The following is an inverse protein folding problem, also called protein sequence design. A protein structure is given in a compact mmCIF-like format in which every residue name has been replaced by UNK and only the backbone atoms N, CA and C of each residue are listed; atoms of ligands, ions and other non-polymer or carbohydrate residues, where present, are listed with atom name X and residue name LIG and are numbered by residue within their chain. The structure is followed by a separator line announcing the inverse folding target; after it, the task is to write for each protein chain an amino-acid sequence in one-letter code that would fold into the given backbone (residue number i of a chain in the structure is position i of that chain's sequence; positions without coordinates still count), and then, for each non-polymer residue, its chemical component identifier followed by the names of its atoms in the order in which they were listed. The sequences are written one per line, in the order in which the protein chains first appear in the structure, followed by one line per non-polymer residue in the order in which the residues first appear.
data_IF_869338222872
#
_entry.id   IF_869338222872
#
_cell.length_a   1.000
_cell.length_b   1.000
_cell.length_c   1.000
_cell.angle_alpha   90.00
_cell.angle_beta   90.00
_cell.angle_gamma   90.00
#
_symmetry.space_group_name_H-M   'P 1'
#
loop_
_entity.id
_entity.type
_entity.pdbx_description
1 polymer ?
#
# COMPACT_ATOMS: atom_id res chain seq x y z
N UNK A 1 0.82 14.36 2.53
CA UNK A 1 1.57 12.91 1.78
C UNK A 1 0.94 12.12 2.88
N UNK A 2 0.53 10.47 1.95
CA UNK A 2 0.32 9.49 2.77
C UNK A 2 1.29 8.73 3.30
N UNK A 3 2.20 8.27 2.92
CA UNK A 3 4.04 7.71 3.43
C UNK A 3 4.49 8.32 3.45
N UNK A 4 4.61 8.70 4.78
CA UNK A 4 6.57 9.32 5.08
C UNK A 4 7.09 8.66 4.25
N UNK A 5 8.40 9.69 4.34
CA UNK A 5 9.79 9.31 3.55
C UNK A 5 10.61 8.01 4.48
N UNK A 6 10.31 7.60 5.67
CA UNK A 6 10.74 7.01 6.20
C UNK A 6 9.94 5.53 6.48
N UNK A 7 8.69 5.75 6.11
CA UNK A 7 7.57 4.77 6.05
C UNK A 7 7.95 4.14 4.77
N UNK A 8 8.18 4.27 3.74
CA UNK A 8 8.75 4.46 2.14
C UNK A 8 10.09 3.90 1.47
N UNK A 9 10.96 4.33 2.82
CA UNK A 9 12.22 3.60 2.96
C UNK A 9 12.30 2.24 3.77
N UNK A 10 11.59 2.09 4.77
CA UNK A 10 11.08 1.02 5.30
C UNK A 10 10.28 0.00 4.49
N UNK A 11 9.40 0.12 3.59
CA UNK A 11 9.21 -0.98 2.68
C UNK A 11 10.33 -1.19 1.39
N UNK A 12 10.74 -0.07 1.12
CA UNK A 12 11.88 -0.33 0.55
C UNK A 12 12.88 -0.96 0.48
N UNK A 13 13.28 -0.42 1.97
CA UNK A 13 14.29 -2.17 2.67
C UNK A 13 14.21 -3.22 2.67
N UNK A 14 13.01 -3.45 3.19
CA UNK A 14 12.42 -5.06 2.71
C UNK A 14 12.65 -5.68 1.34
N UNK A 15 12.70 -4.83 0.08
CA UNK A 15 13.03 -5.56 -1.03
C UNK A 15 14.36 -5.11 -1.37
N UNK A 16 14.71 -4.30 -1.52
CA UNK A 16 16.09 -3.44 -1.96
C UNK A 16 16.50 -2.73 -1.07
N UNK A 17 17.65 -3.00 0.36
CA UNK A 17 17.73 -2.22 0.88
C UNK A 17 19.38 -1.76 0.81
N UNK A 18 19.85 -1.35 -0.50
CA UNK A 18 20.57 -0.74 -0.98
C UNK A 18 20.38 0.97 -1.72
N UNK A 19 19.23 1.04 -2.00
CA UNK A 19 18.43 2.00 -2.44
C UNK A 19 17.91 2.74 -1.77
N UNK A 20 18.06 4.03 -2.09
CA UNK A 20 17.32 5.47 -1.16
C UNK A 20 16.13 5.78 -2.06
N UNK A 21 14.98 6.44 -1.54
CA UNK A 21 13.83 6.98 -2.08
C UNK A 21 13.95 8.51 -2.34
N UNK A 22 14.01 9.86 -3.82
CA UNK A 22 14.12 10.23 -3.46
C UNK A 22 12.90 11.42 -3.12
N UNK A 23 13.06 12.60 -2.69
CA UNK A 23 11.09 13.06 -1.67
C UNK A 23 10.13 13.37 -3.23
N UNK A 24 10.59 13.56 -4.15
CA UNK A 24 9.92 14.09 -5.58
C UNK A 24 9.59 12.65 -6.17
N UNK A 25 10.04 11.23 -5.84
CA UNK A 25 9.61 10.17 -6.42
C UNK A 25 8.64 9.90 -4.95
N UNK A 26 8.88 10.22 -3.74
CA UNK A 26 8.07 10.07 -2.80
C UNK A 26 6.28 11.01 -3.19
N UNK A 27 6.80 11.84 -3.40
CA UNK A 27 5.15 12.81 -3.93
C UNK A 27 4.52 11.87 -4.64
N UNK A 28 5.28 11.88 -5.83
CA UNK A 28 4.78 10.92 -7.26
C UNK A 28 4.21 9.66 -6.46
N UNK A 29 4.74 8.59 -5.90
CA UNK A 29 4.18 7.71 -5.52
C UNK A 29 3.38 7.47 -4.43
N UNK A 30 3.03 8.49 -3.27
CA UNK A 30 2.22 9.20 -2.77
C UNK A 30 0.71 9.64 -3.59
N UNK A 31 1.05 9.90 -4.70
CA UNK A 31 -0.16 10.09 -5.48
C UNK A 31 -0.84 9.04 -6.16
N UNK A 32 -0.03 8.25 -6.49
CA UNK A 32 -0.77 6.70 -6.92
C UNK A 32 -0.88 5.84 -5.91
N UNK A 33 -0.76 5.80 -4.64
CA UNK A 33 -1.11 5.08 -3.45
C UNK A 33 -2.57 6.04 -3.11
N UNK A 34 -2.57 7.10 -2.98
CA UNK A 34 -3.74 7.55 -2.62
C UNK A 34 -4.93 7.19 -4.05
N UNK A 35 -4.71 6.98 -5.36
CA UNK A 35 -5.78 6.66 -6.34
C UNK A 35 -5.96 5.07 -6.43
N UNK A 36 -4.54 4.52 -5.87
CA UNK A 36 -5.16 3.22 -5.59
C UNK A 36 -6.28 2.87 -4.20
N UNK A 37 -5.80 3.92 -3.46
CA UNK A 37 -6.75 3.86 -2.12
C UNK A 37 -8.34 4.01 -2.53
N UNK A 38 -8.35 4.98 -3.48
CA UNK A 38 -9.57 5.13 -3.63
C UNK A 38 -10.47 4.28 -5.18
N UNK A 39 -9.61 3.62 -5.88
CA UNK A 39 -9.76 2.56 -6.09
C UNK A 39 -10.48 1.45 -5.44
N UNK A 40 -9.78 0.64 -4.65
CA UNK A 40 -9.92 -0.52 -3.60
C UNK A 40 -11.09 0.18 -3.23
N UNK A 41 -11.78 1.46 -2.35
CA UNK A 41 -12.76 1.98 -1.41
C UNK A 41 -14.09 2.17 -2.48
N UNK A 42 -13.49 2.16 -3.92
CA UNK A 42 -14.65 2.42 -5.14
C UNK A 42 -15.42 0.83 -5.34
N UNK A 43 -14.17 0.01 -5.02
CA UNK A 43 -14.77 -1.29 -5.44
C UNK A 43 -15.07 -2.13 -4.21
N UNK A 44 -15.36 -1.86 -2.82
CA UNK A 44 -15.44 -2.20 -2.01
C UNK A 44 -17.03 -2.09 -1.11
N UNK A 45 -17.89 -2.53 -1.36
CA UNK A 45 -19.32 -1.90 -1.34
C UNK A 45 -20.12 -2.60 0.67
N UNK A 46 -19.48 -2.25 1.53
CA UNK A 46 -20.20 -3.14 2.53
C UNK A 46 -21.30 -2.19 2.81
N UNK A 47 -22.00 -3.19 3.74
CA UNK A 47 -23.48 -2.95 3.61
C UNK A 47 -23.40 -2.66 5.18
N UNK A 48 -23.12 -2.81 5.73
CA UNK A 48 -23.45 -3.21 7.63
C UNK A 48 -21.88 -2.91 8.42
N UNK A 49 -20.85 -3.51 7.82
CA UNK A 49 -19.86 -3.86 8.81
C UNK A 49 -18.48 -3.78 7.67
N UNK A 50 -17.61 -3.37 7.41
CA UNK A 50 -16.77 -3.69 6.80
C UNK A 50 -15.99 -4.97 7.34
N UNK A 51 -15.57 -6.22 6.23
CA UNK A 51 -15.04 -6.85 7.03
C UNK A 51 -13.63 -7.14 5.85
N UNK A 52 -13.07 -8.20 6.34
CA UNK A 52 -11.86 -8.90 5.38
C UNK A 52 -11.84 -9.44 4.04
N UNK A 53 -12.67 -9.94 4.24
CA UNK A 53 -13.35 -11.03 2.85
C UNK A 53 -14.06 -10.16 1.84
N UNK A 54 -14.54 -8.39 2.36
CA UNK A 54 -14.97 -7.63 1.42
C UNK A 54 -13.60 -7.22 0.08
N UNK A 55 -12.16 -6.92 1.44
CA UNK A 55 -11.44 -6.68 0.96
C UNK A 55 -10.25 -7.49 0.40
N UNK A 56 -10.62 -8.84 0.71
CA UNK A 56 -9.80 -9.87 -0.60
C UNK A 56 -10.79 -10.29 -1.59
N UNK A 57 -12.24 -10.18 -1.91
CA UNK A 57 -12.84 -10.40 -3.21
C UNK A 57 -12.28 -9.09 -4.15
N UNK A 58 -11.91 -7.91 -3.65
CA UNK A 58 -11.73 -6.58 -4.24
C UNK A 58 -10.19 -6.56 -4.72
N UNK A 59 -9.33 -7.68 -4.36
CA UNK A 59 -7.85 -7.31 -4.26
C UNK A 59 -7.76 -7.43 -6.44
N UNK A 60 -8.77 -8.71 -7.10
CA UNK A 60 -8.06 -8.91 -7.72
C UNK A 60 -8.50 -7.52 -9.01
N UNK A 61 -9.15 -6.54 -8.43
CA UNK A 61 -8.99 -5.36 -8.98
C UNK A 61 -8.07 -4.50 -8.77
N UNK A 62 -7.09 -4.80 -8.07
CA UNK A 62 -5.98 -3.58 -7.50
C UNK A 62 -4.72 -4.61 -7.18
N UNK A 63 -4.46 -6.14 -7.57
CA UNK A 63 -3.63 -6.54 -7.28
C UNK A 63 -3.39 -7.46 -8.91
N UNK A 64 -1.79 -7.64 -9.28
CA UNK A 64 -1.67 -8.76 -10.19
C UNK A 64 -2.23 -10.17 -9.39
N UNK A 65 -2.27 -11.10 -10.65
CA UNK A 65 -2.73 -12.40 -9.71
C UNK A 65 -1.50 -12.82 -8.97
N UNK A 66 -0.09 -13.03 -9.56
CA UNK A 66 1.08 -13.62 -8.71
C UNK A 66 1.31 -13.10 -7.65
N UNK A 67 0.58 -11.54 -7.60
CA UNK A 67 0.36 -11.45 -5.96
C UNK A 67 -0.31 -11.44 -4.83
N UNK A 68 -1.73 -11.96 -5.55
CA UNK A 68 -2.52 -11.66 -4.61
C UNK A 68 -2.46 -12.87 -3.01
N UNK A 69 -2.07 -14.28 -3.94
CA UNK A 69 -1.93 -14.95 -2.82
C UNK A 69 -0.95 -14.74 -1.66
N UNK A 70 0.76 -13.87 -2.03
CA UNK A 70 1.32 -13.66 -1.55
C UNK A 70 0.73 -12.07 -0.23
N UNK A 71 -0.19 -11.33 -1.13
CA UNK A 71 -0.47 -10.03 -0.16
C UNK A 71 -1.39 -10.86 0.94
N UNK A 72 -2.60 -11.67 0.57
CA UNK A 72 -3.19 -13.06 1.36
C UNK A 72 -2.84 -13.09 2.44
N UNK A 73 -1.51 -14.08 2.02
CA UNK A 73 -0.78 -14.56 3.42
C UNK A 73 0.15 -13.34 4.26
N UNK A 74 0.59 -12.33 3.59
CA UNK A 74 0.79 -11.08 4.66
C UNK A 74 -0.19 -10.38 5.35
N UNK A 75 -0.90 -10.43 5.18
CA UNK A 75 -1.88 -9.61 5.37
C UNK A 75 -2.92 -10.44 6.79
N UNK A 76 -2.76 -11.72 6.49
CA UNK A 76 -3.34 -12.86 7.60
C UNK A 76 -2.60 -12.88 8.58
N UNK A 77 -1.03 -13.16 8.74
CA UNK A 77 0.25 -12.46 9.26
C UNK A 77 -0.18 -11.52 10.02
N UNK A 78 -0.28 -10.35 9.28
CA UNK A 78 -0.63 -9.03 10.02
C UNK A 78 -1.60 -8.81 11.07
N UNK A 79 -2.97 -9.16 10.68
CA UNK A 79 -3.97 -9.40 11.54
C UNK A 79 -4.13 -10.28 12.49
N UNK A 80 -3.19 -11.85 12.60
CA UNK A 80 -3.29 -12.27 13.59
C UNK A 80 -1.92 -12.30 14.47
N UNK A 81 -1.14 -11.05 14.55
CA UNK A 81 -0.04 -10.31 15.23
C UNK A 81 -0.67 -9.15 15.63
N UNK A 82 -1.79 -8.25 14.73
CA UNK A 82 -2.34 -7.57 15.66
C UNK A 82 -3.57 -7.70 16.92
N UNK A 83 -4.32 -9.19 16.13
CA UNK A 83 -5.34 -9.85 17.20
C UNK A 83 -4.15 -10.11 18.23
N UNK A 84 -3.19 -10.75 18.19
CA UNK A 84 -2.31 -11.66 19.27
C UNK A 84 -1.61 -10.54 20.31
N UNK A 85 -1.73 -9.10 19.76
CA UNK A 85 -1.08 -8.14 20.58
C UNK A 85 -2.10 -7.14 21.40
N UNK A 86 -3.20 -7.15 20.93
CA UNK A 86 -4.40 -6.73 21.69
C UNK A 86 -4.85 -4.78 21.39
N UNK A 87 -3.90 -4.90 20.32
CA UNK A 87 -3.01 -3.24 20.29
C UNK A 87 -4.70 -2.51 19.64
N UNK A 88 -4.47 -1.75 19.98
CA UNK A 88 -5.95 -0.96 18.83
C UNK A 88 -4.88 -0.12 18.08
N UNK A 89 -5.42 0.34 16.69
CA UNK A 89 -5.19 1.59 16.23
C UNK A 89 -4.88 2.85 16.59
N UNK A 90 -3.79 3.38 17.04
CA UNK A 90 -3.29 4.34 17.43
C UNK A 90 -2.50 5.00 16.37
N UNK A 91 -2.05 6.36 16.62
CA UNK A 91 -1.64 7.88 15.88
C UNK A 91 -0.13 6.42 15.91
N UNK A 92 -0.17 5.92 14.56
CA UNK A 92 1.24 5.17 14.35
C UNK A 92 2.72 6.59 14.15
N UNK A 93 3.41 5.91 15.11
CA UNK A 93 5.13 6.32 14.59
C UNK A 93 5.22 6.84 12.45
N UNK A 94 6.28 7.58 12.75
CA UNK A 94 6.20 8.26 11.44
C UNK A 94 7.01 6.93 10.69
N UNK A 95 7.48 6.10 11.34
CA UNK A 95 8.10 4.93 10.42
C UNK A 95 7.28 3.90 10.11
N UNK A 96 5.63 3.98 10.83
CA UNK A 96 4.93 2.59 10.67
C UNK A 96 3.94 2.85 8.78
N UNK A 97 3.35 2.18 8.50
CA UNK A 97 2.32 2.39 7.84
C UNK A 97 1.30 3.01 8.37
N UNK A 98 0.91 3.93 8.06
CA UNK A 98 -0.12 5.03 8.49
C UNK A 98 -1.69 4.49 8.69
N UNK A 99 -1.93 3.36 9.66
CA UNK A 99 -3.37 3.10 9.77
C UNK A 99 -4.53 4.52 10.17
N UNK A 100 -3.95 4.98 10.96
CA UNK A 100 -4.98 5.95 11.36
C UNK A 100 -5.49 6.80 9.97
N UNK A 101 -4.60 7.47 9.53
CA UNK A 101 -4.78 8.19 8.30
C UNK A 101 -5.69 7.25 7.42
N UNK A 102 -5.71 5.58 7.27
CA UNK A 102 -6.35 4.74 6.42
C UNK A 102 -7.65 4.17 6.77
N UNK A 103 -7.39 4.70 8.17
CA UNK A 103 -9.22 4.52 9.38
C UNK A 103 -9.34 5.33 9.15
N UNK A 104 -9.60 7.11 9.12
CA UNK A 104 -9.89 7.96 8.98
C UNK A 104 -10.63 8.30 7.66
N UNK A 105 -9.48 8.00 6.51
CA UNK A 105 -10.55 7.86 5.30
C UNK A 105 -11.38 6.96 5.18
N UNK A 106 -11.24 5.73 5.57
CA UNK A 106 -12.53 4.76 5.56
C UNK A 106 -13.81 5.74 5.83
N UNK A 107 -13.22 5.67 7.37
CA UNK A 107 -14.62 6.55 8.34
C UNK A 107 -15.32 7.68 7.41
N UNK A 108 -14.70 8.71 6.48
CA UNK A 108 -15.02 10.02 5.85
C UNK A 108 -15.40 9.22 4.37
N UNK A 109 -15.47 7.82 3.84
CA UNK A 109 -16.37 7.36 2.76
C UNK A 109 -17.76 7.22 3.06
N UNK A 110 -17.21 5.74 4.14
CA UNK A 110 -18.10 4.85 4.70
C UNK A 110 -18.90 5.40 6.15
N UNK A 111 -19.18 6.05 5.97
CA UNK A 111 -20.18 7.13 7.09
C UNK A 111 -20.98 6.64 8.24
N UNK A 112 -21.46 5.48 7.66
CA UNK A 112 -22.70 4.58 7.94
C UNK A 112 -22.44 3.30 8.29
N UNK A 113 -21.14 3.32 7.83
CA UNK A 113 -20.49 0.98 7.78
C UNK A 113 -19.26 1.31 8.80
N UNK A 114 -19.81 0.18 9.99
CA UNK A 114 -18.73 0.10 10.80
C UNK A 114 -17.82 -0.82 10.32
N UNK A 115 -16.36 0.27 10.75
CA UNK A 115 -15.47 -0.66 9.91
C UNK A 115 -14.42 -0.92 11.13
N UNK A 116 -13.96 -2.55 10.86
CA UNK A 116 -13.26 -3.25 11.95
C UNK A 116 -11.68 -2.69 11.53
N UNK A 117 -11.24 -2.52 12.87
CA UNK A 117 -9.82 -2.51 12.89
C UNK A 117 -8.83 -3.22 12.49
N UNK A 118 -8.99 -4.91 12.69
CA UNK A 118 -8.47 -5.79 11.78
C UNK A 118 -8.63 -5.98 9.76
N UNK A 119 -9.57 -5.21 9.66
CA UNK A 119 -10.25 -5.14 8.08
C UNK A 119 -9.17 -4.06 7.68
N UNK A 120 -8.54 -3.16 8.49
CA UNK A 120 -8.21 -1.79 7.95
C UNK A 120 -6.42 -2.19 8.37
N UNK A 121 -5.96 -3.51 8.95
CA UNK A 121 -5.13 -3.63 9.11
C UNK A 121 -4.25 -5.01 8.11
N UNK A 122 -5.67 -5.62 7.60
CA UNK A 122 -5.70 -6.07 6.45
C UNK A 122 -5.60 -5.42 5.24
N UNK A 123 -6.08 -4.07 4.81
CA UNK A 123 -6.04 -3.12 3.43
C UNK A 123 -4.81 -2.99 3.64
N UNK A 124 -4.39 -2.41 4.85
CA UNK A 124 -2.82 -1.65 5.06
C UNK A 124 -1.95 -2.61 4.45
N UNK A 125 -1.59 -4.04 4.91
CA UNK A 125 -0.54 -5.11 4.12
C UNK A 125 -0.52 -5.51 3.03
N UNK A 126 -2.10 -5.21 2.53
CA UNK A 126 -2.39 -5.39 0.93
C UNK A 126 -1.60 -4.57 0.16
N UNK A 127 -2.06 -3.12 0.60
CA UNK A 127 -1.13 -1.54 -0.06
C UNK A 127 0.22 -2.16 -0.05
N UNK A 128 0.89 -2.13 1.24
CA UNK A 128 2.41 -2.38 1.83
C UNK A 128 2.31 -2.94 0.60
N UNK A 129 2.35 -4.16 0.35
CA UNK A 129 2.66 -5.10 -0.42
C UNK A 129 2.72 -4.63 -1.89
N UNK A 130 2.05 -4.11 -2.60
CA UNK A 130 1.22 -3.49 -4.01
C UNK A 130 2.50 -2.15 -4.16
N UNK A 131 3.07 -1.66 -3.01
CA UNK A 131 3.71 -0.49 -3.06
C UNK A 131 5.17 -0.99 -3.09
N UNK A 132 5.57 -2.20 -1.86
CA UNK A 132 6.57 -2.63 -2.15
C UNK A 132 7.02 -3.39 -3.48
N UNK A 133 6.31 -3.87 -4.71
CA UNK A 133 7.03 -4.37 -6.05
C UNK A 133 6.54 -2.95 -6.96
N UNK A 134 5.88 -1.81 -6.92
CA UNK A 134 6.31 -1.06 -7.57
C UNK A 134 8.00 -0.05 -7.37
N UNK A 135 7.94 -0.30 -5.68
CA UNK A 135 9.10 0.34 -5.30
C UNK A 135 10.66 -0.61 -5.78
N UNK A 136 10.39 -1.97 -6.30
CA UNK A 136 11.50 -2.71 -6.90
C UNK A 136 11.48 -2.44 -8.05
N UNK A 137 10.47 -2.19 -8.76
CA UNK A 137 10.53 -2.11 -10.12
C UNK A 137 10.93 -0.81 -10.23
N UNK A 138 10.65 0.52 -9.56
CA UNK A 138 11.31 1.96 -9.68
C UNK A 138 12.99 1.41 -9.32
N UNK A 139 13.27 1.02 -8.21
CA UNK A 139 14.22 0.52 -7.78
C UNK A 139 15.38 -0.17 -8.84
N UNK A 140 14.95 -1.18 -9.67
CA UNK A 140 16.14 -2.08 -10.96
C UNK A 140 15.90 -1.55 -11.81
N UNK A 141 14.71 -0.56 -11.97
CA UNK A 141 15.28 0.63 -12.90
C UNK A 141 16.08 1.72 -12.86
N UNK A 142 16.38 2.23 -11.34
CA UNK A 142 17.24 3.26 -11.45
C UNK A 142 18.90 2.01 -11.13
N UNK A 143 18.72 1.40 -10.63
CA UNK A 143 20.00 0.58 -11.11
C UNK A 143 20.75 -0.05 -12.22
N UNK A 144 19.61 -0.01 -13.59
CA UNK A 144 20.18 -0.30 -15.00
C UNK A 144 20.58 1.08 -15.23
N UNK A 145 20.34 2.26 -14.62
CA UNK A 145 21.15 3.91 -14.66
C UNK A 145 22.31 3.99 -13.78
N UNK A 146 22.64 2.73 -13.04
CA UNK A 146 23.88 2.85 -12.03
C UNK A 146 23.55 3.73 -11.51
N UNK A 147 22.32 4.09 -10.50
CA UNK A 147 21.64 4.85 -9.79
C UNK A 147 21.61 4.30 -8.63
N UNK A 148 21.70 4.55 -7.13
CA UNK A 148 21.01 4.25 -5.90
C UNK A 148 20.37 4.98 -5.42
N UNK A 149 19.95 5.33 -6.22
CA UNK A 149 18.15 6.53 -5.46
C UNK A 149 17.35 6.25 -6.69
N UNK A 150 15.92 6.16 -6.24
CA UNK A 150 14.69 6.04 -7.02
C UNK A 150 14.49 7.74 -7.21
N UNK A 151 14.51 8.02 -8.45
CA UNK A 151 13.91 9.74 -9.04
C UNK A 151 12.52 9.50 -9.22
N UNK A 152 11.96 10.93 -9.38
CA UNK A 152 10.35 10.84 -10.07
C UNK A 152 10.70 10.50 -11.45
N UNK A 153 11.55 10.59 -12.17
CA UNK A 153 11.35 9.95 -13.50
C UNK A 153 11.85 8.14 -13.63
N UNK A 154 11.68 7.84 -12.79
CA UNK A 154 11.71 6.29 -12.62
C UNK A 154 10.59 6.03 -12.37
N UNK A 155 10.06 6.63 -11.29
CA UNK A 155 8.49 6.30 -10.71
C UNK A 155 7.29 6.88 -11.73
N UNK A 156 8.21 7.81 -12.69
CA UNK A 156 6.62 7.93 -13.63
C UNK A 156 7.35 7.14 -14.87
N UNK A 157 8.26 6.35 -14.99
CA UNK A 157 8.65 5.65 -16.22
C UNK A 157 8.34 4.42 -15.80
N UNK A 158 7.97 3.75 -14.78
CA UNK A 158 7.62 2.30 -14.29
C UNK A 158 5.88 2.49 -14.44
N UNK A 159 5.37 3.71 -13.75
CA UNK A 159 3.94 3.82 -13.99
C UNK A 159 3.53 3.98 -15.76
N UNK A 160 4.07 3.95 -16.49
CA UNK A 160 4.37 4.64 -18.09
C UNK A 160 4.10 2.87 -18.76
N UNK A 161 5.15 1.82 -17.98
CA UNK A 161 5.58 1.33 -19.28
C UNK A 161 5.28 -0.26 -18.39
N UNK A 162 5.22 -0.11 -17.43
CA UNK A 162 5.04 -1.12 -16.04
C UNK A 162 3.83 -1.91 -16.44
N UNK A 163 3.04 -2.75 -17.59
CA UNK A 163 1.48 -3.18 -17.69
C UNK A 163 1.04 -3.69 -16.48
N UNK A 164 1.86 -4.61 -15.84
CA UNK A 164 1.29 -5.64 -14.69
C UNK A 164 1.08 -4.54 -13.66
N UNK A 165 2.08 -3.79 -12.78
CA UNK A 165 1.69 -2.98 -11.48
C UNK A 165 1.08 -1.29 -12.14
N UNK A 166 1.10 -1.26 -13.28
CA UNK A 166 0.70 0.38 -13.64
C UNK A 166 -0.83 0.70 -13.18
N UNK A 167 -1.85 -0.07 -13.97
CA UNK A 167 -2.98 -0.19 -13.80
C UNK A 167 -3.34 0.17 -13.00
N UNK A 168 -3.08 -0.28 -11.70
CA UNK A 168 -3.53 -0.69 -10.28
C UNK A 168 -2.96 0.88 -9.66
N UNK A 169 -2.11 1.94 -9.99
CA UNK A 169 -1.63 2.90 -9.53
C UNK A 169 -2.10 4.16 -10.67
N UNK A 170 -2.43 3.98 -11.89
CA UNK A 170 -2.97 5.22 -12.63
C UNK A 170 -4.25 4.91 -13.06
#
# INVERSE_FOLDING_TARGET
MFLSGACADNILKTVLPDVTLSSMGLMDLNNGILLLIDRITNNIAPLVEMKAEEVELALHHFLPENLIEAAKTAANAAVQKFTSSGAKIEKCEEKDFPLDDLLSRLREKYHSVRINENTVVYMASCIETAVAELLKACGEKAMTQNRKQISRMDVKWVLANNFEIAPFFT
#
